data_IF_102762472565
#
_entry.id   IF_102762472565
#
_cell.length_a   1.000
_cell.length_b   1.000
_cell.length_c   1.000
_cell.angle_alpha   90.00
_cell.angle_beta   90.00
_cell.angle_gamma   90.00
#
_symmetry.space_group_name_H-M   'P 1'
#
loop_
_entity.id
_entity.type
_entity.pdbx_description
1 polymer ?
#
# COMPACT_ATOMS: atom_id res chain seq x y z
N UNK A 1 -29.29 -14.15 13.36
CA UNK A 1 -27.74 -13.94 12.80
C UNK A 1 -27.35 -15.46 12.95
N UNK A 2 -27.44 -16.32 12.06
CA UNK A 2 -26.29 -18.11 12.70
C UNK A 2 -24.95 -17.71 12.60
N UNK A 3 -24.13 -17.86 13.84
CA UNK A 3 -22.64 -17.69 13.71
C UNK A 3 -22.14 -19.23 12.78
N UNK A 4 -21.94 -19.33 12.49
CA UNK A 4 -20.72 -20.40 11.23
C UNK A 4 -19.34 -20.34 12.09
N UNK A 5 -19.05 -20.77 13.66
CA UNK A 5 -18.30 -20.93 13.92
C UNK A 5 -17.92 -22.35 13.00
N UNK A 6 -17.26 -22.35 12.60
CA UNK A 6 -16.75 -23.81 11.71
C UNK A 6 -15.72 -24.36 12.78
N UNK A 7 -16.30 -25.53 13.26
CA UNK A 7 -15.48 -26.65 14.47
C UNK A 7 -13.77 -27.09 13.32
N UNK A 8 -12.85 -26.52 14.26
CA UNK A 8 -11.80 -27.57 13.45
C UNK A 8 -11.11 -28.48 14.24
N UNK A 9 -11.70 -29.53 13.87
CA UNK A 9 -11.78 -30.70 14.64
C UNK A 9 -10.08 -31.63 13.89
N UNK A 10 -9.75 -31.12 13.15
CA UNK A 10 -8.77 -31.36 12.42
C UNK A 10 -7.85 -30.64 11.22
N UNK A 11 -6.39 -30.85 12.01
CA UNK A 11 -5.41 -29.82 11.52
C UNK A 11 -5.34 -30.38 9.74
N UNK A 12 -4.94 -29.70 8.60
CA UNK A 12 -4.50 -29.95 7.55
C UNK A 12 -3.22 -31.11 7.68
N UNK A 13 -2.18 -30.84 8.20
CA UNK A 13 -1.09 -31.54 8.87
C UNK A 13 -1.52 -32.71 9.21
N UNK A 14 -3.09 -33.27 9.46
CA UNK A 14 -3.43 -34.44 10.27
C UNK A 14 -4.39 -35.35 9.10
N UNK A 15 -4.36 -34.14 7.84
CA UNK A 15 -5.63 -34.55 6.73
C UNK A 15 -7.22 -34.21 7.01
N UNK A 16 -7.19 -33.03 7.83
CA UNK A 16 -7.89 -32.31 7.66
C UNK A 16 -8.32 -31.13 6.50
N UNK A 17 -9.26 -30.56 6.03
CA UNK A 17 -9.65 -30.04 4.88
C UNK A 17 -8.88 -28.60 4.78
N UNK A 18 -8.13 -28.00 3.76
CA UNK A 18 -7.33 -26.44 3.92
C UNK A 18 -8.57 -25.39 4.15
N UNK A 19 -8.45 -24.26 4.77
CA UNK A 19 -9.36 -23.40 4.63
C UNK A 19 -9.20 -22.81 3.77
N UNK A 20 -8.16 -22.73 2.88
CA UNK A 20 -7.61 -21.96 1.39
C UNK A 20 -7.43 -23.18 0.55
N UNK A 21 -8.26 -23.34 -0.33
CA UNK A 21 -8.10 -24.45 -1.78
C UNK A 21 -7.32 -23.69 -3.01
N UNK A 22 -7.13 -22.74 -2.93
CA UNK A 22 -6.06 -21.88 -4.13
C UNK A 22 -4.56 -21.77 -3.08
N UNK A 23 -3.39 -21.91 -4.39
CA UNK A 23 -2.41 -21.13 -3.62
C UNK A 23 -2.35 -19.96 -3.34
N UNK A 24 -1.28 -18.89 -2.78
CA UNK A 24 -1.75 -17.77 -2.71
C UNK A 24 -0.94 -17.37 -3.73
N UNK A 25 -2.24 -15.95 -4.37
CA UNK A 25 -0.87 -15.05 -5.55
C UNK A 25 0.55 -15.05 -5.56
N UNK A 26 1.03 -15.59 -6.51
CA UNK A 26 2.29 -15.39 -6.21
C UNK A 26 3.27 -14.39 -6.31
N UNK A 27 3.45 -13.58 -4.89
CA UNK A 27 3.82 -12.31 -4.91
C UNK A 27 5.63 -12.38 -4.88
N UNK A 28 5.96 -13.33 -5.53
CA UNK A 28 7.51 -13.57 -5.61
C UNK A 28 8.04 -12.39 -6.50
N UNK A 29 7.22 -11.76 -7.46
CA UNK A 29 7.95 -10.50 -8.14
C UNK A 29 6.70 -9.66 -8.48
N UNK A 30 7.11 -8.51 -8.11
CA UNK A 30 6.31 -7.72 -8.04
C UNK A 30 5.58 -6.84 -9.43
N UNK A 31 6.53 -7.45 -10.85
CA UNK A 31 6.14 -7.47 -12.12
C UNK A 31 4.79 -8.10 -12.57
N UNK A 32 4.22 -8.99 -11.95
CA UNK A 32 3.27 -9.67 -12.18
C UNK A 32 2.17 -9.01 -11.92
N UNK A 33 1.83 -7.80 -11.77
CA UNK A 33 1.30 -6.43 -12.15
C UNK A 33 1.02 -5.61 -12.56
N UNK A 34 1.93 -5.71 -13.74
CA UNK A 34 2.61 -4.59 -14.16
C UNK A 34 2.13 -4.31 -16.07
N UNK A 35 1.50 -3.26 -16.15
CA UNK A 35 0.72 -3.58 -17.21
C UNK A 35 0.73 -1.70 -17.86
N UNK A 36 -0.31 -1.37 -19.47
CA UNK A 36 0.17 -0.74 -19.94
C UNK A 36 -0.14 1.02 -19.25
N UNK A 37 -1.21 1.03 -18.10
CA UNK A 37 -1.14 2.51 -16.86
C UNK A 37 0.09 2.32 -16.51
N UNK A 38 0.99 1.43 -15.77
CA UNK A 38 2.66 1.90 -15.15
C UNK A 38 3.12 1.97 -16.24
N UNK A 39 3.43 1.66 -17.44
CA UNK A 39 4.17 2.36 -18.22
C UNK A 39 4.17 3.52 -18.99
N UNK A 40 3.04 3.84 -19.19
CA UNK A 40 2.25 5.17 -19.17
C UNK A 40 2.60 6.58 -18.32
N UNK A 41 2.46 5.87 -16.92
CA UNK A 41 2.62 6.74 -15.79
C UNK A 41 4.58 7.29 -15.80
N UNK A 42 5.20 6.23 -16.13
CA UNK A 42 6.63 6.18 -16.29
C UNK A 42 6.83 7.35 -17.16
N UNK A 43 6.39 7.10 -18.68
CA UNK A 43 6.32 7.76 -19.40
C UNK A 43 6.45 9.05 -19.74
N UNK A 44 5.05 9.68 -18.89
CA UNK A 44 4.67 11.34 -18.51
C UNK A 44 5.58 11.87 -17.81
N UNK A 45 6.53 11.19 -17.00
CA UNK A 45 7.08 11.45 -15.73
C UNK A 45 8.35 12.09 -16.67
N UNK A 46 8.72 11.22 -17.57
CA UNK A 46 10.22 10.92 -18.29
C UNK A 46 10.02 12.59 -19.23
N UNK A 47 8.72 12.27 -20.39
CA UNK A 47 8.37 13.62 -21.44
C UNK A 47 8.84 14.66 -20.30
N UNK A 48 7.82 15.21 -19.23
CA UNK A 48 8.08 16.01 -18.78
C UNK A 48 8.50 16.55 -17.96
N UNK A 49 9.83 15.85 -17.34
CA UNK A 49 10.86 16.04 -16.84
C UNK A 49 10.59 16.77 -15.45
N UNK A 50 9.39 16.28 -15.02
CA UNK A 50 8.93 17.22 -13.56
C UNK A 50 9.17 15.59 -12.59
N UNK A 51 10.35 15.41 -12.59
CA UNK A 51 10.88 14.18 -11.09
C UNK A 51 10.59 14.76 -9.63
N UNK A 52 10.80 16.10 -9.28
CA UNK A 52 10.59 16.29 -7.65
C UNK A 52 9.46 16.54 -7.90
N UNK A 53 8.95 15.90 -6.26
CA UNK A 53 7.75 15.89 -5.42
C UNK A 53 6.95 16.94 -5.43
N UNK A 54 8.24 18.34 -5.07
CA UNK A 54 8.24 19.76 -4.70
C UNK A 54 8.56 20.59 -6.18
N UNK A 55 8.06 21.30 -6.53
CA UNK A 55 8.20 22.35 -7.62
C UNK A 55 7.50 23.34 -7.55
N UNK A 56 7.74 24.23 -8.75
CA UNK A 56 6.81 25.51 -8.77
C UNK A 56 5.00 25.34 -8.90
N UNK A 57 4.70 24.48 -8.93
CA UNK A 57 3.19 23.62 -9.34
C UNK A 57 3.08 24.00 -7.48
N UNK A 58 1.12 23.61 -7.74
CA UNK A 58 0.28 23.43 -6.83
C UNK A 58 0.84 21.86 -6.42
N UNK A 59 1.10 21.50 -4.84
CA UNK A 59 1.21 19.75 -4.93
C UNK A 59 0.34 19.11 -4.98
N UNK A 60 -0.94 19.45 -5.32
CA UNK A 60 -2.11 18.75 -6.12
C UNK A 60 -1.82 18.16 -7.74
N UNK A 61 -1.26 18.81 -8.21
CA UNK A 61 -0.18 19.18 -10.05
C UNK A 61 0.58 18.13 -9.42
N UNK A 62 1.33 17.75 -8.75
CA UNK A 62 3.00 16.70 -8.84
C UNK A 62 1.84 15.07 -8.96
N UNK A 63 2.91 14.34 -8.99
CA UNK A 63 2.43 12.47 -9.04
C UNK A 63 2.65 12.15 -7.44
N UNK A 64 3.02 12.93 -7.07
CA UNK A 64 3.25 12.64 -5.56
C UNK A 64 1.53 12.91 -4.77
N UNK A 65 1.30 14.38 -4.99
CA UNK A 65 0.12 14.54 -4.57
C UNK A 65 -1.19 14.48 -5.49
N UNK A 66 -1.05 14.02 -6.79
CA UNK A 66 -2.01 13.18 -7.02
C UNK A 66 -2.20 11.57 -6.24
N UNK A 67 -1.31 11.18 -6.35
CA UNK A 67 -1.09 9.87 -5.02
C UNK A 67 -1.64 9.57 -4.01
N UNK A 68 -1.15 11.23 -3.36
CA UNK A 68 -1.30 11.39 -1.77
C UNK A 68 -3.37 11.90 -1.79
N UNK A 69 -3.50 12.32 -2.87
CA UNK A 69 -5.02 12.55 -3.31
C UNK A 69 -6.15 10.97 -2.87
N UNK A 70 -5.14 10.30 -4.43
CA UNK A 70 -6.11 9.18 -3.94
C UNK A 70 -6.05 8.08 -3.31
N UNK A 71 -5.27 8.38 -2.07
CA UNK A 71 -5.33 7.49 -1.45
C UNK A 71 -5.53 8.01 0.17
N UNK A 72 -6.10 9.32 0.03
CA UNK A 72 -6.76 10.30 0.99
C UNK A 72 -8.88 9.47 0.52
N UNK A 73 -9.06 9.39 -0.58
CA UNK A 73 -10.32 9.28 -1.15
C UNK A 73 -10.46 7.31 -0.94
N UNK A 74 -9.82 6.86 -1.24
CA UNK A 74 -9.16 5.23 -1.01
C UNK A 74 -9.68 4.77 0.30
N UNK A 75 -9.02 5.33 1.32
CA UNK A 75 -9.61 5.50 3.06
C UNK A 75 -9.73 5.80 3.65
N UNK A 76 -10.61 7.27 2.87
CA UNK A 76 -12.03 7.87 3.55
C UNK A 76 -10.68 9.04 4.57
N UNK A 77 -10.39 9.09 4.48
CA UNK A 77 -9.00 9.86 5.26
C UNK A 77 -8.97 11.28 4.65
N UNK A 78 -8.65 12.24 5.66
CA UNK A 78 -8.49 13.76 5.44
C UNK A 78 -7.15 14.30 5.15
N UNK A 79 -6.03 13.35 5.60
CA UNK A 79 -4.46 13.18 5.38
C UNK A 79 -3.99 12.40 4.67
N UNK A 80 -3.06 12.44 3.99
CA UNK A 80 -2.15 11.58 3.54
C UNK A 80 -0.93 11.84 3.19
N UNK A 81 0.47 11.47 3.64
CA UNK A 81 1.29 11.64 3.56
C UNK A 81 2.24 9.90 2.62
N UNK A 82 2.99 10.23 1.44
CA UNK A 82 3.68 9.65 0.28
C UNK A 82 4.87 9.60 1.01
N UNK A 83 5.90 8.44 1.55
CA UNK A 83 7.35 8.30 1.92
C UNK A 83 7.66 6.92 1.37
N UNK A 84 9.05 7.40 1.05
CA UNK A 84 9.66 6.12 0.40
C UNK A 84 9.86 4.72 0.71
N UNK A 85 9.14 4.59 1.91
CA UNK A 85 9.12 2.83 2.89
C UNK A 85 8.14 2.54 3.40
N UNK A 86 7.81 1.73 3.28
CA UNK A 86 6.78 1.16 4.70
C UNK A 86 7.34 1.36 5.72
N UNK A 87 8.69 0.87 6.27
CA UNK A 87 9.58 1.46 7.57
C UNK A 87 9.42 3.15 7.88
N UNK A 88 9.51 3.68 6.64
CA UNK A 88 9.37 5.61 7.20
C UNK A 88 7.87 5.68 7.26
N UNK A 89 7.27 4.75 6.91
CA UNK A 89 5.48 5.19 6.71
C UNK A 89 5.48 4.86 8.22
N UNK A 90 5.65 4.06 8.76
CA UNK A 90 5.91 3.43 10.01
C UNK A 90 6.74 4.75 11.40
N UNK A 91 7.92 4.65 11.10
CA UNK A 91 8.91 5.70 11.94
C UNK A 91 8.50 6.81 12.11
N UNK A 92 7.94 7.56 11.00
CA UNK A 92 7.87 9.14 11.10
C UNK A 92 6.40 9.82 11.92
N UNK A 93 5.50 8.57 11.93
CA UNK A 93 4.59 9.39 12.58
C UNK A 93 5.09 8.73 14.11
N UNK A 94 5.73 8.05 14.68
CA UNK A 94 6.13 7.52 15.79
C UNK A 94 7.22 8.91 16.25
N UNK A 95 7.81 8.93 15.68
CA UNK A 95 8.93 10.53 16.16
C UNK A 95 7.83 11.45 16.14
N UNK A 96 6.77 12.08 15.18
CA UNK A 96 6.12 12.63 15.64
C UNK A 96 5.30 12.87 16.48
N UNK A 97 5.13 11.87 17.05
CA UNK A 97 3.80 11.74 17.95
C UNK A 97 5.19 12.09 19.82
N UNK A 98 6.43 11.93 19.36
CA UNK A 98 7.22 12.27 20.42
C UNK A 98 6.91 11.47 21.67
N UNK A 99 6.80 10.11 21.68
CA UNK A 99 6.41 8.82 22.48
C UNK A 99 7.62 8.92 23.41
N UNK A 100 7.50 8.52 24.72
CA UNK A 100 8.49 8.16 25.48
C UNK A 100 9.60 6.94 24.78
N UNK A 101 10.84 7.26 25.64
CA UNK A 101 11.53 6.12 25.30
C UNK A 101 11.75 4.67 25.93
N UNK A 102 10.53 4.62 27.01
CA UNK A 102 10.09 3.25 27.17
C UNK A 102 8.51 2.93 27.15
N UNK A 103 8.23 3.26 26.04
CA UNK A 103 6.74 2.76 25.58
C UNK A 103 6.30 1.48 25.49
#
# INVERSE_FOLDING_TARGET
>A
MKSNLVSSDKLVLYGGQPTRQKPWPTYDKGNVILDDEDASSLEEVLRSKKLFRYDNRKLEETKVGQFENQLKDFFHIDYALAVSSGTAALSLPLMALGLPENS
#
